data_IF_910814137957
#
_entry.id   IF_910814137957
#
_cell.length_a   1.000
_cell.length_b   1.000
_cell.length_c   1.000
_cell.angle_alpha   90.00
_cell.angle_beta   90.00
_cell.angle_gamma   90.00
#
_symmetry.space_group_name_H-M   'P 1'
#
loop_
_entity.id
_entity.type
_entity.pdbx_description
1 polymer ?
#
# COMPACT_ATOMS: atom_id res chain seq x y z
N UNK A 1 -6.21 18.25 6.82
CA UNK A 1 -6.45 18.80 5.64
C UNK A 1 -5.33 18.21 4.98
N UNK A 2 -5.79 16.84 4.21
CA UNK A 2 -4.93 16.18 3.26
C UNK A 2 -4.71 16.56 1.97
N UNK A 3 -3.50 17.21 2.10
CA UNK A 3 -3.51 17.84 0.84
C UNK A 3 -2.57 17.03 -0.09
N UNK A 4 -2.02 15.80 0.04
CA UNK A 4 -1.90 14.82 -1.16
C UNK A 4 -2.73 13.68 -1.27
N UNK A 5 -3.20 13.62 -2.68
CA UNK A 5 -4.23 12.35 -3.04
C UNK A 5 -3.67 11.39 -2.83
N UNK A 6 -2.57 10.48 -2.11
CA UNK A 6 -2.23 9.78 -1.37
C UNK A 6 -2.56 9.44 -0.22
N UNK A 7 -2.90 10.76 0.56
CA UNK A 7 -3.06 10.72 2.44
C UNK A 7 -4.59 11.17 2.48
N UNK A 8 -5.53 10.60 1.58
CA UNK A 8 -6.85 10.68 2.02
C UNK A 8 -7.26 9.37 2.07
N UNK A 9 -7.74 9.35 3.41
CA UNK A 9 -8.21 8.25 4.34
C UNK A 9 -9.65 7.71 3.75
N UNK A 10 -10.74 8.66 3.20
CA UNK A 10 -11.73 8.32 2.65
C UNK A 10 -11.68 7.99 1.31
N UNK A 11 -10.47 7.94 0.48
CA UNK A 11 -9.45 7.23 -0.87
C UNK A 11 -9.58 6.33 -1.26
N UNK A 12 -10.31 5.47 -2.21
CA UNK A 12 -10.10 4.53 -2.78
C UNK A 12 -8.58 3.69 -3.28
N UNK A 13 -8.12 2.89 -2.70
CA UNK A 13 -6.78 2.82 -3.38
C UNK A 13 -6.21 1.34 -3.57
N UNK A 14 -5.60 1.06 -4.66
CA UNK A 14 -5.68 -0.38 -5.29
C UNK A 14 -3.57 -0.45 -4.44
N UNK A 15 -3.29 -2.01 -4.29
CA UNK A 15 -2.17 -2.15 -3.83
C UNK A 15 -1.68 -2.54 -5.74
N UNK A 16 -0.67 -2.02 -6.04
CA UNK A 16 -0.19 -2.43 -7.45
C UNK A 16 1.36 -3.06 -7.56
N UNK A 17 1.52 -4.00 -7.79
CA UNK A 17 2.97 -5.36 -8.16
C UNK A 17 3.37 -4.64 -9.49
N UNK A 18 5.05 -4.46 -9.38
CA UNK A 18 5.38 -4.69 -10.44
C UNK A 18 5.82 -6.30 -10.67
N UNK A 19 6.34 -6.02 -12.17
CA UNK A 19 7.54 -7.03 -12.31
C UNK A 19 8.37 -7.90 -11.97
N UNK A 20 8.78 -6.86 -11.05
CA UNK A 20 9.75 -7.08 -9.69
C UNK A 20 9.47 -7.66 -8.25
N UNK A 21 8.33 -7.66 -8.14
CA UNK A 21 7.16 -8.10 -7.03
C UNK A 21 7.43 -6.99 -5.82
N UNK A 22 7.18 -5.82 -6.68
CA UNK A 22 7.53 -4.65 -5.73
C UNK A 22 6.43 -4.39 -5.37
N UNK A 23 5.85 -3.88 -3.80
CA UNK A 23 4.42 -3.03 -3.61
C UNK A 23 4.27 -1.78 -3.96
N UNK A 24 3.42 -1.13 -4.29
CA UNK A 24 2.97 0.40 -4.25
C UNK A 24 1.45 0.42 -4.08
N UNK A 25 1.22 1.51 -3.30
CA UNK A 25 0.35 2.41 -2.95
C UNK A 25 -0.01 3.10 -4.04
N UNK A 26 -2.10 2.89 -4.74
CA UNK A 26 -2.05 3.52 -5.67
C UNK A 26 -3.62 3.75 -6.06
N UNK A 27 -3.60 5.11 -5.90
CA UNK A 27 -5.20 5.79 -6.37
C UNK A 27 -5.59 5.62 -7.21
N UNK A 28 -7.01 4.64 -7.08
CA UNK A 28 -8.11 4.56 -7.62
C UNK A 28 -8.40 5.09 -9.25
N UNK A 29 -8.80 6.34 -8.51
CA UNK A 29 -8.79 7.84 -9.86
C UNK A 29 -7.57 8.23 -10.85
N UNK A 30 -6.25 7.30 -10.54
CA UNK A 30 -5.46 7.82 -11.07
C UNK A 30 -5.03 6.12 -12.17
N UNK A 31 -4.59 6.64 -13.34
CA UNK A 31 -4.84 5.45 -14.36
C UNK A 31 -3.29 4.43 -13.90
N UNK A 32 -3.38 3.22 -14.22
CA UNK A 32 -2.30 2.14 -13.41
C UNK A 32 -1.26 2.35 -14.51
N UNK A 33 0.09 3.12 -14.34
CA UNK A 33 1.09 2.66 -15.44
C UNK A 33 1.59 1.58 -15.83
N UNK A 34 1.75 1.11 -17.22
CA UNK A 34 1.94 0.27 -17.69
C UNK A 34 3.52 -0.31 -16.99
N UNK A 35 3.13 -1.80 -16.78
CA UNK A 35 3.88 -2.01 -15.86
C UNK A 35 3.92 -2.57 -14.72
N UNK A 36 3.02 -2.07 -14.23
CA UNK A 36 2.20 -2.07 -12.90
C UNK A 36 0.72 -3.41 -13.09
N UNK A 37 1.03 -3.84 -12.15
CA UNK A 37 -0.98 -4.63 -12.07
C UNK A 37 -1.31 -4.60 -11.10
N UNK A 38 -2.99 -4.58 -10.62
CA UNK A 38 -3.45 -4.47 -9.49
C UNK A 38 -3.31 -5.64 -9.09
N UNK A 39 -2.47 -6.09 -7.82
CA UNK A 39 -2.52 -7.44 -7.09
C UNK A 39 -3.69 -7.32 -6.17
N UNK A 40 -4.04 -5.84 -5.21
CA UNK A 40 -5.21 -6.47 -4.33
C UNK A 40 -6.01 -4.81 -4.79
N UNK A 41 -7.12 -4.76 -4.20
CA UNK A 41 -7.99 -3.73 -3.97
C UNK A 41 -9.54 -3.94 -5.39
N UNK A 42 -8.86 -5.01 -6.96
CA UNK A 42 -10.23 -4.63 -7.53
C UNK A 42 -11.87 -4.82 -7.11
N UNK A 43 -12.86 -4.35 -7.44
CA UNK A 43 -12.44 -3.76 -9.05
C UNK A 43 -12.97 -1.79 -8.06
N UNK A 44 -13.07 -2.08 -6.90
CA UNK A 44 -13.90 -0.64 -6.67
C UNK A 44 -12.66 0.72 -6.40
N UNK A 45 -11.34 -0.69 -5.87
CA UNK A 45 -10.22 0.34 -4.57
C UNK A 45 -11.01 -0.15 -2.92
N UNK A 46 -10.05 0.01 -2.10
CA UNK A 46 -9.75 -0.43 -0.99
C UNK A 46 -9.53 1.07 -0.15
N UNK A 47 -9.85 1.10 1.50
CA UNK A 47 -9.67 1.62 2.36
C UNK A 47 -8.08 1.78 2.45
N UNK A 48 -7.50 3.11 2.18
CA UNK A 48 -5.93 3.25 2.23
C UNK A 48 -5.46 2.15 3.84
N UNK A 49 -5.77 1.63 4.62
CA UNK A 49 -5.43 1.32 5.70
C UNK A 49 -5.63 -0.04 5.65
N UNK A 50 -6.75 -0.92 4.98
CA UNK A 50 -6.61 -1.86 4.32
C UNK A 50 -5.64 -2.60 3.18
N UNK A 51 -5.29 -1.52 2.32
CA UNK A 51 -4.67 -2.14 1.14
C UNK A 51 -2.83 -1.64 1.47
N UNK A 52 -2.95 -1.27 2.84
CA UNK A 52 -1.63 -0.51 3.52
C UNK A 52 -1.03 -2.73 4.57
N UNK A 53 -2.08 -2.39 5.02
CA UNK A 53 -1.98 -4.02 5.70
C UNK A 53 -2.24 -5.52 4.94
N UNK A 54 -2.96 -5.59 3.96
CA UNK A 54 -2.42 -6.06 2.69
C UNK A 54 -0.93 -6.29 2.26
N UNK A 55 -0.60 -5.13 1.54
CA UNK A 55 1.01 -4.57 1.49
C UNK A 55 1.76 -5.78 2.87
N UNK A 56 1.80 -5.28 3.92
CA UNK A 56 2.34 -5.67 4.94
C UNK A 56 2.48 -7.19 4.93
N UNK A 57 1.09 -7.74 4.98
CA UNK A 57 1.00 -8.98 5.37
C UNK A 57 1.46 -9.73 4.03
N UNK A 58 1.52 -9.40 2.74
CA UNK A 58 1.84 -9.60 1.16
C UNK A 58 3.35 -10.03 1.38
N UNK A 59 4.20 -8.68 1.30
CA UNK A 59 5.18 -8.34 1.49
C UNK A 59 5.36 -9.00 3.00
N UNK A 60 5.93 -10.06 3.14
CA UNK A 60 5.95 -10.41 4.74
C UNK A 60 7.33 -10.53 4.59
N UNK A 61 8.07 -10.23 3.35
CA UNK A 61 10.07 -10.08 3.58
C UNK A 61 10.51 -8.34 3.26
N UNK A 62 9.49 -7.65 4.28
CA UNK A 62 9.89 -6.57 4.20
C UNK A 62 11.14 -6.16 5.01
N UNK A 63 12.45 -6.90 5.60
CA UNK A 63 13.40 -6.34 6.03
C UNK A 63 14.80 -6.96 4.73
N UNK A 64 15.60 -5.52 4.86
CA UNK A 64 16.96 -6.04 5.10
C UNK A 64 17.42 -6.16 6.58
N UNK A 65 17.57 -7.30 7.04
CA UNK A 65 17.43 -8.20 8.37
C UNK A 65 17.43 -7.45 9.73
N UNK A 66 18.07 -6.17 9.95
CA UNK A 66 18.26 -5.25 11.29
C UNK A 66 17.06 -4.46 11.74
N UNK A 67 15.69 -4.07 11.24
CA UNK A 67 15.22 -3.12 12.09
C UNK A 67 13.78 -4.02 12.39
N UNK A 68 13.44 -4.94 12.76
CA UNK A 68 12.33 -5.62 13.39
C UNK A 68 12.03 -5.46 14.62
N UNK A 69 12.66 -5.24 15.42
CA UNK A 69 12.64 -4.40 17.07
C UNK A 69 12.00 -3.13 17.47
N UNK A 70 11.75 -2.69 16.88
CA UNK A 70 11.83 -1.13 17.25
C UNK A 70 10.32 -0.37 16.63
N UNK A 71 9.44 -1.13 16.21
CA UNK A 71 7.86 0.03 16.02
C UNK A 71 6.67 -1.12 17.02
N UNK A 72 6.63 -1.67 18.07
CA UNK A 72 6.30 -1.98 19.20
C UNK A 72 6.11 -1.35 20.37
N UNK A 73 6.49 0.29 20.48
CA UNK A 73 6.12 1.20 20.98
C UNK A 73 5.69 2.63 20.35
N UNK A 74 4.00 3.12 20.66
CA UNK A 74 4.22 4.64 21.26
C UNK A 74 2.99 5.01 20.67
N UNK A 75 1.46 4.83 21.42
CA UNK A 75 1.11 5.50 22.10
C UNK A 75 -0.39 5.13 23.28
N UNK A 76 -0.48 6.11 24.12
CA UNK A 76 0.61 6.08 25.04
C UNK A 76 0.42 5.43 26.56
#
# INVERSE_FOLDING_TARGET
MATNPFDDADGSFYALVNREGQYSLWPTFQVVPSGWTVAHGEPAGRPRQEVLDWIERTWTDLRPRSLRDRADTASP
#
